data_IF_968509688319
#
_entry.id   IF_968509688319
#
_cell.length_a   1.000
_cell.length_b   1.000
_cell.length_c   1.000
_cell.angle_alpha   90.00
_cell.angle_beta   90.00
_cell.angle_gamma   90.00
#
_symmetry.space_group_name_H-M   'P 1'
#
loop_
_entity.id
_entity.type
_entity.pdbx_description
1 polymer ?
#
# COMPACT_ATOMS: atom_id res chain seq x y z
N UNK A 1 -25.79 31.36 -11.64
CA UNK A 1 -24.67 29.77 -10.92
C UNK A 1 -24.80 30.00 -9.62
N UNK A 2 -25.14 29.13 -9.03
CA UNK A 2 -25.00 28.62 -7.96
C UNK A 2 -24.68 27.10 -8.31
N UNK A 3 -23.64 27.33 -7.67
CA UNK A 3 -22.55 25.89 -6.89
C UNK A 3 -23.42 24.78 -6.18
N UNK A 4 -23.61 23.88 -6.12
CA UNK A 4 -24.33 22.99 -5.30
C UNK A 4 -23.12 21.77 -5.05
N UNK A 5 -22.97 22.46 -3.76
CA UNK A 5 -21.71 20.91 -3.37
C UNK A 5 -22.23 19.76 -3.48
N UNK A 6 -21.48 18.54 -4.37
CA UNK A 6 -21.69 17.22 -4.44
C UNK A 6 -21.01 16.23 -3.51
N UNK A 7 -22.02 16.08 -2.41
CA UNK A 7 -21.42 14.85 -1.68
C UNK A 7 -21.62 13.57 -2.65
N UNK A 8 -20.09 13.94 -2.69
CA UNK A 8 -19.71 12.53 -3.68
C UNK A 8 -19.53 11.13 -2.66
N UNK A 9 -20.56 10.56 -2.85
CA UNK A 9 -20.45 9.03 -1.85
C UNK A 9 -19.29 8.88 -3.05
N UNK A 10 -18.08 7.86 -2.16
CA UNK A 10 -17.13 7.25 -2.76
C UNK A 10 -17.41 6.16 -3.85
N UNK A 11 -17.33 6.50 -5.23
CA UNK A 11 -17.66 5.53 -5.85
C UNK A 11 -16.68 4.29 -5.64
N UNK A 12 -17.39 3.25 -5.57
CA UNK A 12 -17.37 1.60 -5.49
C UNK A 12 -15.80 1.28 -5.35
N UNK A 13 -15.23 1.77 -6.20
CA UNK A 13 -13.59 1.77 -6.94
C UNK A 13 -13.06 2.40 -6.20
N UNK A 14 -13.35 3.64 -5.73
CA UNK A 14 -12.20 4.59 -4.79
C UNK A 14 -11.97 3.86 -3.74
N UNK A 15 -13.40 3.50 -3.15
CA UNK A 15 -13.28 2.57 -1.48
C UNK A 15 -12.61 1.61 -1.68
N UNK A 16 -12.96 0.95 -2.39
CA UNK A 16 -12.23 -0.40 -2.80
C UNK A 16 -10.68 -0.58 -2.71
N UNK A 17 -9.99 0.97 -3.84
CA UNK A 17 -8.74 1.25 -3.80
C UNK A 17 -7.87 1.48 -2.26
N UNK A 18 -8.60 2.10 -1.40
CA UNK A 18 -8.42 2.66 -0.02
C UNK A 18 -8.22 1.45 0.59
N UNK A 19 -9.22 0.32 0.79
CA UNK A 19 -8.90 -0.86 1.08
C UNK A 19 -7.56 -1.65 0.74
N UNK A 20 -7.41 -1.70 -0.34
CA UNK A 20 -6.43 -2.26 -0.65
C UNK A 20 -5.01 -1.84 -0.39
N UNK A 21 -5.02 -0.53 -0.08
CA UNK A 21 -3.63 -0.08 0.84
C UNK A 21 -3.88 -0.74 2.33
N UNK A 22 -5.19 -0.55 2.90
CA UNK A 22 -5.62 -0.78 4.49
C UNK A 22 -5.20 -2.09 4.94
N UNK A 23 -5.07 -3.55 3.94
CA UNK A 23 -4.74 -4.78 4.12
C UNK A 23 -3.70 -5.18 4.88
N UNK A 24 -3.02 -3.88 5.46
CA UNK A 24 -1.94 -4.42 5.87
C UNK A 24 -1.54 -4.00 7.08
N UNK A 25 -1.37 -5.17 8.24
CA UNK A 25 -0.49 -4.51 9.36
C UNK A 25 0.70 -3.90 9.61
N UNK A 26 0.51 -3.21 10.41
CA UNK A 26 1.79 -2.22 10.70
C UNK A 26 2.23 -2.45 11.82
N UNK A 27 3.54 -2.50 12.73
CA UNK A 27 3.61 -2.49 13.79
C UNK A 27 5.46 -1.56 13.99
N UNK A 28 5.35 -0.59 15.21
CA UNK A 28 6.08 0.18 15.25
C UNK A 28 6.80 -0.03 16.47
N UNK A 29 7.54 -0.34 16.64
CA UNK A 29 8.27 -0.89 18.09
C UNK A 29 9.80 -0.76 18.17
N UNK A 30 10.28 -0.19 18.84
CA UNK A 30 11.65 -0.14 19.39
C UNK A 30 12.58 -0.04 18.75
N UNK A 31 12.43 0.84 17.30
CA UNK A 31 13.41 0.78 15.96
C UNK A 31 13.24 0.05 15.12
N UNK A 32 11.59 -0.70 15.36
CA UNK A 32 11.30 -1.34 14.46
C UNK A 32 9.85 -0.99 13.49
N UNK A 33 10.37 -0.98 12.47
CA UNK A 33 9.03 -0.61 11.31
C UNK A 33 8.66 -1.90 10.75
N UNK A 34 7.73 -3.13 10.78
CA UNK A 34 7.02 -3.60 10.27
C UNK A 34 6.03 -3.72 9.22
N UNK A 35 6.14 -3.78 8.09
CA UNK A 35 4.40 -4.34 7.53
C UNK A 35 4.48 -5.33 6.97
N UNK A 36 2.83 -5.88 6.97
CA UNK A 36 3.02 -7.26 6.71
C UNK A 36 1.51 -7.56 6.46
N UNK A 37 1.41 -8.50 5.39
CA UNK A 37 0.10 -8.45 4.86
C UNK A 37 -1.01 -9.03 5.99
N UNK A 38 -2.07 -8.69 6.31
CA UNK A 38 -3.37 -8.54 7.25
C UNK A 38 -3.89 -9.92 6.39
N UNK A 39 -3.81 -11.36 6.65
CA UNK A 39 -4.38 -11.94 5.59
C UNK A 39 -5.99 -11.95 5.37
N UNK A 40 -6.39 -11.93 6.78
CA UNK A 40 -7.74 -12.05 7.15
C UNK A 40 -8.43 -10.82 6.26
N UNK A 41 -8.05 -9.56 6.12
CA UNK A 41 -8.16 -8.16 6.24
C UNK A 41 -8.34 -8.56 4.05
N UNK A 42 -7.33 -9.14 3.83
CA UNK A 42 -7.10 -9.87 2.40
C UNK A 42 -8.50 -10.11 1.63
N UNK A 43 -8.44 -11.24 2.73
CA UNK A 43 -9.74 -12.45 2.63
C UNK A 43 -10.53 -11.64 2.67
N UNK A 44 -11.18 -11.06 3.10
CA UNK A 44 -12.52 -10.11 3.06
C UNK A 44 -12.78 -9.29 2.06
N UNK A 45 -11.55 -8.55 1.52
CA UNK A 45 -11.48 -7.68 0.40
C UNK A 45 -11.50 -8.48 -0.90
N UNK A 46 -10.80 -10.07 -1.13
CA UNK A 46 -11.23 -10.88 -2.16
C UNK A 46 -12.43 -10.91 -2.05
N UNK A 47 -13.42 -11.59 -1.05
CA UNK A 47 -14.78 -11.85 -1.42
C UNK A 47 -15.73 -10.96 -1.82
N UNK A 48 -15.37 -9.47 -2.60
CA UNK A 48 -16.26 -8.58 -2.83
C UNK A 48 -16.37 -8.98 -4.04
N UNK A 49 -17.61 -8.00 -5.04
CA UNK A 49 -17.68 -8.58 -6.47
C UNK A 49 -16.56 -7.02 -7.53
N UNK A 50 -16.25 -6.23 -6.65
CA UNK A 50 -15.00 -5.02 -7.43
C UNK A 50 -14.18 -5.52 -6.57
N UNK A 51 -13.48 -6.80 -6.09
CA UNK A 51 -11.96 -7.13 -6.36
C UNK A 51 -11.68 -7.83 -7.47
N UNK A 52 -12.99 -8.71 -8.09
CA UNK A 52 -12.88 -8.85 -9.07
C UNK A 52 -12.52 -8.15 -10.04
N UNK A 53 -13.35 -6.80 -10.42
CA UNK A 53 -13.16 -5.55 -11.60
C UNK A 53 -11.48 -5.24 -11.49
N UNK A 54 -10.98 -5.44 -10.02
CA UNK A 54 -9.64 -4.93 -10.16
C UNK A 54 -8.56 -5.39 -10.24
N UNK A 55 -8.85 -6.63 -10.23
CA UNK A 55 -8.22 -8.15 -10.98
C UNK A 55 -7.98 -7.79 -12.26
N UNK A 56 -9.26 -7.62 -13.04
CA UNK A 56 -9.08 -7.48 -14.67
C UNK A 56 -8.53 -6.71 -14.68
N UNK A 57 -8.37 -5.04 -14.08
CA UNK A 57 -8.09 -4.21 -14.41
C UNK A 57 -6.27 -4.62 -14.44
N UNK A 58 -5.61 -5.02 -13.50
CA UNK A 58 -4.49 -5.37 -13.33
C UNK A 58 -3.64 -6.31 -14.00
N UNK A 59 -4.72 -7.43 -14.35
CA UNK A 59 -4.55 -8.62 -15.94
C UNK A 59 -4.32 -7.95 -16.77
N UNK A 60 -5.19 -6.45 -17.34
CA UNK A 60 -4.97 -5.96 -18.12
C UNK A 60 -3.60 -5.15 -18.57
N UNK A 61 -2.68 -5.30 -18.12
CA UNK A 61 -1.57 -4.43 -17.67
C UNK A 61 -1.93 -3.27 -17.25
N UNK A 62 -3.05 -2.77 -16.98
CA UNK A 62 -2.89 -0.93 -16.45
C UNK A 62 -1.75 -0.99 -15.36
N UNK A 63 -1.69 -0.02 -14.71
CA UNK A 63 -0.48 0.24 -13.86
C UNK A 63 -0.89 1.56 -13.16
N UNK A 64 -1.28 1.78 -11.84
CA UNK A 64 -1.51 3.03 -10.74
C UNK A 64 0.07 2.98 -9.94
N UNK A 65 0.95 3.50 -10.42
CA UNK A 65 1.84 3.79 -9.82
C UNK A 65 2.06 4.47 -8.47
N UNK A 66 2.20 4.28 -7.56
CA UNK A 66 2.35 5.19 -6.18
C UNK A 66 3.96 5.26 -5.83
N UNK A 67 3.90 6.05 -4.89
CA UNK A 67 5.21 6.38 -4.04
C UNK A 67 5.01 6.56 -2.31
N UNK A 68 5.08 5.47 -1.54
CA UNK A 68 5.24 5.60 -0.24
C UNK A 68 6.64 6.80 0.29
N UNK A 69 6.80 7.11 0.99
CA UNK A 69 8.27 8.08 1.43
C UNK A 69 7.91 7.97 3.08
N UNK A 70 8.57 7.14 3.50
CA UNK A 70 8.68 7.07 4.74
C UNK A 70 9.91 7.75 6.15
N UNK A 71 9.56 8.81 6.68
CA UNK A 71 10.56 9.40 7.75
C UNK A 71 10.85 9.05 8.78
N UNK A 72 12.00 8.69 9.23
CA UNK A 72 12.46 7.74 10.47
C UNK A 72 13.15 8.23 11.52
N UNK A 73 12.82 8.54 12.74
CA UNK A 73 13.41 9.12 13.49
C UNK A 73 14.84 8.93 13.72
N UNK A 74 15.60 7.93 12.89
CA UNK A 74 17.22 7.30 13.05
C UNK A 74 17.52 6.72 12.08
N UNK A 75 18.93 6.76 11.85
CA UNK A 75 19.32 5.89 10.52
C UNK A 75 19.01 4.69 10.28
N UNK A 76 18.46 3.98 8.87
CA UNK A 76 18.23 2.88 8.56
C UNK A 76 19.55 2.23 8.98
N UNK A 77 19.41 0.90 9.40
CA UNK A 77 20.33 -0.21 9.75
C UNK A 77 19.68 -1.52 8.75
N UNK A 78 18.70 -1.97 8.43
CA UNK A 78 18.12 -2.68 7.98
C UNK A 78 16.82 -2.93 7.59
N UNK A 79 17.07 -3.38 5.89
CA UNK A 79 15.68 -3.55 5.44
C UNK A 79 15.61 -4.58 4.99
N UNK A 80 14.80 -5.21 4.83
CA UNK A 80 14.04 -7.06 4.19
C UNK A 80 13.75 -7.06 3.17
N UNK A 81 13.16 -6.12 1.78
CA UNK A 81 12.12 -5.89 1.24
C UNK A 81 13.14 -4.55 -0.37
N UNK A 82 13.86 -5.49 -1.47
CA UNK A 82 14.77 -5.00 -1.92
C UNK A 82 13.97 -3.63 -2.78
N UNK A 83 13.08 -3.87 -2.70
CA UNK A 83 12.21 -2.61 -3.69
C UNK A 83 12.09 -1.11 -2.65
N UNK A 84 12.76 -1.09 -1.43
CA UNK A 84 13.05 -0.25 -0.39
C UNK A 84 14.52 0.48 -0.95
N UNK A 85 13.94 1.88 -0.97
CA UNK A 85 15.52 2.69 -1.34
C UNK A 85 15.05 3.93 -0.08
N UNK A 86 16.57 3.44 0.49
CA UNK A 86 17.04 4.34 1.25
C UNK A 86 17.54 5.64 1.04
N UNK A 87 17.64 6.81 1.28
CA UNK A 87 18.11 8.05 1.34
C UNK A 87 19.48 7.90 1.58
N UNK A 88 20.88 8.40 0.94
CA UNK A 88 21.83 8.70 1.54
C UNK A 88 21.98 9.04 3.15
N UNK A 89 21.55 10.08 3.77
CA UNK A 89 21.32 10.44 5.42
C UNK A 89 21.10 9.43 5.76
N UNK A 90 20.37 8.12 4.84
CA UNK A 90 19.53 6.82 5.61
C UNK A 90 18.57 7.05 6.72
N UNK A 91 17.86 8.49 6.07
CA UNK A 91 16.67 8.51 7.20
C UNK A 91 15.25 8.36 6.39
N UNK A 92 15.22 8.49 5.32
CA UNK A 92 14.36 8.10 4.23
C UNK A 92 14.03 7.26 3.81
N UNK A 93 13.27 6.45 3.60
CA UNK A 93 12.93 5.02 2.87
C UNK A 93 11.62 5.62 2.00
N UNK A 94 11.80 5.00 0.39
CA UNK A 94 10.95 4.89 -0.26
C UNK A 94 10.18 3.97 -0.90
N UNK A 95 9.19 3.30 -1.01
CA UNK A 95 8.47 2.34 -1.70
C UNK A 95 7.86 2.95 -2.92
N UNK A 96 8.40 2.34 -4.22
CA UNK A 96 7.44 2.88 -5.47
C UNK A 96 6.76 1.43 -5.63
N UNK A 97 5.59 1.82 -5.54
CA UNK A 97 4.49 0.36 -6.04
C UNK A 97 3.93 0.66 -6.98
N UNK A 98 3.42 -0.56 -7.51
CA UNK A 98 2.06 -0.56 -8.41
C UNK A 98 0.68 -1.08 -7.32
N UNK A 99 -0.13 -0.03 -7.75
CA UNK A 99 -1.48 -0.42 -6.74
C UNK A 99 -2.40 -1.78 -6.96
N UNK A 100 -2.69 -1.53 -8.21
CA UNK A 100 -3.24 -2.83 -8.70
C UNK A 100 -2.38 -4.21 -8.49
N UNK A 101 -1.25 -4.27 -8.24
CA UNK A 101 -0.13 -5.77 -8.04
C UNK A 101 -0.58 -6.22 -6.85
N UNK A 102 -1.39 -5.07 -5.81
CA UNK A 102 -1.17 -5.53 -4.34
C UNK A 102 -2.68 -7.15 -4.15
N UNK A 103 -3.40 -6.55 -5.29
CA UNK A 103 -4.55 -7.28 -5.11
C UNK A 103 -3.84 -8.59 -5.65
N UNK A 104 -2.91 -9.17 -6.38
CA UNK A 104 -2.45 -10.26 -6.89
C UNK A 104 -1.31 -11.02 -6.24
N UNK A 105 -0.32 -10.06 -5.44
CA UNK A 105 0.73 -10.21 -4.68
C UNK A 105 0.95 -9.23 -4.06
N UNK A 106 0.23 -9.14 -2.54
CA UNK A 106 0.16 -8.49 -1.66
C UNK A 106 1.40 -8.42 -0.17
N UNK A 107 1.73 -9.61 -0.79
CA UNK A 107 3.29 -9.89 0.24
C UNK A 107 4.48 -9.14 -0.19
N UNK A 108 4.79 -9.02 -2.05
CA UNK A 108 5.53 -7.82 -2.79
C UNK A 108 6.23 -6.69 -2.25
N UNK A 109 5.04 -6.04 -1.19
CA UNK A 109 5.39 -5.00 -0.60
C UNK A 109 5.04 -4.93 0.86
N UNK A 110 5.28 -5.72 1.77
CA UNK A 110 5.83 -6.20 3.02
C UNK A 110 6.82 -6.03 2.85
N UNK A 111 7.60 -5.58 4.51
CA UNK A 111 8.82 -4.80 4.55
C UNK A 111 8.65 -5.37 6.01
N UNK A 112 10.16 -5.51 6.56
CA UNK A 112 10.63 -4.88 7.96
C UNK A 112 11.96 -3.75 7.86
N UNK A 113 11.85 -2.46 8.34
CA UNK A 113 13.39 -1.96 8.70
C UNK A 113 13.70 -1.54 10.03
N UNK A 114 14.65 -1.96 9.94
CA UNK A 114 15.20 -1.49 11.26
C UNK A 114 15.94 -0.29 11.16
N UNK A 115 15.87 0.62 12.76
CA UNK A 115 16.23 1.78 12.31
C UNK A 115 16.53 2.25 14.14
#
# INVERSE_FOLDING_TARGET
HKSSKGDKQPDSADATFQDLVSIYKVTLNNGLFKKEVDTARYKQLMARKEANDIKQMADQGMEMIYSANFKLPRPVKHSSNPLLKVSDDKRTVTLRYNLLDIINDPAKYSFTIEY
#
